data_IF_511932648083
#
_entry.id   IF_511932648083
#
_cell.length_a   1.000
_cell.length_b   1.000
_cell.length_c   1.000
_cell.angle_alpha   90.00
_cell.angle_beta   90.00
_cell.angle_gamma   90.00
#
_symmetry.space_group_name_H-M   'P 1'
#
loop_
_entity.id
_entity.type
_entity.pdbx_description
1 polymer ?
#
# COMPACT_ATOMS: atom_id res chain seq x y z
N UNK A 1 -11.99 -7.21 -2.60
CA UNK A 1 -12.63 -6.50 -1.65
C UNK A 1 -12.94 -5.12 -0.92
N UNK A 2 -13.42 -4.92 -0.25
CA UNK A 2 -13.52 -3.14 -0.01
C UNK A 2 -13.25 -3.66 2.23
N UNK A 3 -12.39 -3.19 2.73
CA UNK A 3 -12.11 -3.30 3.92
C UNK A 3 -13.31 -2.32 4.42
N UNK A 4 -14.04 -2.90 5.48
CA UNK A 4 -14.52 -1.80 5.83
C UNK A 4 -13.93 -0.95 7.37
N UNK A 5 -14.01 0.28 7.23
CA UNK A 5 -12.76 0.65 7.65
C UNK A 5 -13.45 1.05 9.06
N UNK A 6 -14.81 1.53 9.25
CA UNK A 6 -15.69 1.59 10.98
C UNK A 6 -15.06 -0.10 11.42
N UNK A 7 -15.63 -0.82 11.03
CA UNK A 7 -15.47 -1.88 11.87
C UNK A 7 -14.03 -2.42 11.96
N UNK A 8 -12.95 -2.08 11.28
CA UNK A 8 -11.46 -1.80 11.52
C UNK A 8 -11.38 -1.76 12.70
N UNK A 9 -11.76 -0.35 12.55
CA UNK A 9 -10.90 1.05 13.55
C UNK A 9 -11.81 0.53 15.33
N UNK A 10 -13.19 0.09 15.14
CA UNK A 10 -13.29 -0.90 16.42
C UNK A 10 -13.02 -2.11 16.94
N UNK A 11 -12.34 -2.54 15.92
CA UNK A 11 -11.72 -4.13 16.32
C UNK A 11 -10.83 -3.70 16.93
N UNK A 12 -9.36 -2.61 16.20
CA UNK A 12 -8.28 -2.30 17.28
C UNK A 12 -8.71 -1.20 18.42
N UNK A 13 -10.11 -0.79 18.50
CA UNK A 13 -10.36 -0.37 19.49
C UNK A 13 -10.05 1.63 19.40
N UNK A 14 -10.07 1.68 18.15
CA UNK A 14 -10.07 3.38 17.67
C UNK A 14 -11.14 4.24 18.25
N UNK A 15 -11.32 5.12 18.46
CA UNK A 15 -12.29 6.06 17.83
C UNK A 15 -12.09 7.07 16.95
N UNK A 16 -12.52 7.38 16.02
CA UNK A 16 -12.55 8.46 14.90
C UNK A 16 -12.91 9.96 15.50
N UNK A 17 -12.03 10.51 15.62
CA UNK A 17 -12.39 12.28 15.40
C UNK A 17 -12.13 12.78 14.34
N UNK A 18 -13.22 13.74 13.96
CA UNK A 18 -13.06 14.77 12.86
C UNK A 18 -11.80 15.60 13.33
N UNK A 19 -11.33 15.66 12.09
CA UNK A 19 -10.14 16.66 12.70
C UNK A 19 -10.29 18.19 11.27
N UNK A 20 -10.57 19.75 11.57
CA UNK A 20 -10.49 20.39 11.24
C UNK A 20 -8.69 21.10 10.42
N UNK A 21 -8.39 20.24 10.65
CA UNK A 21 -6.98 20.59 9.72
C UNK A 21 -6.87 19.63 8.51
N UNK A 22 -6.83 20.60 7.59
CA UNK A 22 -6.17 20.03 6.25
C UNK A 22 -4.82 19.25 6.42
N UNK A 23 -4.64 17.73 5.90
CA UNK A 23 -3.53 17.46 6.47
C UNK A 23 -2.78 17.82 4.89
N UNK A 24 -1.83 17.04 5.07
CA UNK A 24 -0.96 16.98 3.82
C UNK A 24 -1.48 16.93 2.46
N UNK A 25 -1.07 17.30 1.37
CA UNK A 25 -2.12 16.86 0.19
C UNK A 25 -1.84 15.32 0.17
N UNK A 26 -3.35 15.00 -0.21
CA UNK A 26 -3.45 13.04 -0.46
C UNK A 26 -3.38 13.39 -2.23
N UNK A 27 -3.38 14.93 -2.58
CA UNK A 27 -3.82 14.56 -4.27
C UNK A 27 -2.29 14.76 -4.61
N UNK A 28 -1.36 15.30 -4.08
CA UNK A 28 0.05 15.39 -3.88
C UNK A 28 0.86 13.52 -4.32
N UNK A 29 0.02 13.02 -3.25
CA UNK A 29 0.18 11.52 -3.86
C UNK A 29 -0.20 10.75 -4.44
N UNK A 30 -1.74 11.08 -4.63
CA UNK A 30 -2.55 10.64 -6.06
C UNK A 30 -1.63 10.76 -7.11
N UNK A 31 -1.04 12.29 -7.21
CA UNK A 31 -0.43 13.20 -8.57
C UNK A 31 0.85 11.91 -8.71
N UNK A 32 1.44 11.66 -7.74
CA UNK A 32 2.84 10.74 -7.93
C UNK A 32 2.08 9.15 -8.33
N UNK A 33 1.43 9.04 -7.48
CA UNK A 33 1.04 7.48 -8.19
C UNK A 33 0.27 7.49 -9.77
N UNK A 34 -0.19 8.53 -10.20
CA UNK A 34 -0.54 8.93 -11.14
C UNK A 34 0.79 8.94 -12.60
N UNK A 35 1.57 9.86 -12.02
CA UNK A 35 2.54 10.15 -12.50
C UNK A 35 3.51 8.70 -13.43
N UNK A 36 3.77 7.68 -12.41
CA UNK A 36 3.92 6.36 -12.41
C UNK A 36 3.08 5.76 -13.05
N UNK A 37 1.57 5.93 -13.72
CA UNK A 37 1.02 5.54 -14.93
C UNK A 37 1.14 6.14 -16.41
N UNK A 38 1.67 7.13 -16.54
CA UNK A 38 2.04 7.84 -17.86
C UNK A 38 1.90 6.73 -18.88
N UNK A 39 3.36 5.52 -18.70
CA UNK A 39 3.32 4.81 -19.61
C UNK A 39 2.16 3.90 -19.97
N UNK A 40 1.62 3.84 -19.55
CA UNK A 40 0.11 2.87 -18.78
C UNK A 40 -1.28 3.22 -18.88
N UNK A 41 -1.62 4.45 -19.95
CA UNK A 41 -2.46 5.09 -19.93
C UNK A 41 -3.90 4.16 -19.84
N UNK A 42 -3.99 3.36 -20.21
CA UNK A 42 -4.88 2.60 -19.95
C UNK A 42 -5.23 1.59 -19.31
N UNK A 43 -4.49 1.24 -17.94
CA UNK A 43 -4.65 0.20 -16.87
C UNK A 43 -4.38 1.05 -15.58
N UNK A 44 -5.44 1.13 -14.30
CA UNK A 44 -5.56 1.20 -13.69
C UNK A 44 -5.10 0.19 -12.45
N UNK A 45 -4.82 0.69 -11.47
CA UNK A 45 -4.56 -0.66 -10.43
C UNK A 45 -4.51 0.33 -9.33
N UNK A 46 -6.41 -0.73 -8.71
CA UNK A 46 -6.38 0.11 -7.18
C UNK A 46 -5.91 -1.24 -5.72
N UNK A 47 -4.48 -1.37 -5.48
CA UNK A 47 -4.36 -1.78 -4.32
C UNK A 47 -3.95 -1.02 -3.16
N UNK A 48 -3.98 0.42 -3.42
CA UNK A 48 -4.11 1.10 -2.20
C UNK A 48 -5.21 1.91 -2.84
N UNK A 49 -6.69 2.12 -2.33
CA UNK A 49 -7.73 2.91 -1.51
C UNK A 49 -7.07 4.16 -1.03
N UNK A 50 -7.08 5.47 -1.92
CA UNK A 50 -6.47 6.44 -1.09
C UNK A 50 -8.02 7.17 -0.44
N UNK A 51 -7.97 7.14 0.80
CA UNK A 51 -9.07 7.99 1.43
C UNK A 51 -9.12 9.47 0.62
N UNK A 52 -10.48 9.93 0.63
CA UNK A 52 -10.71 11.17 0.13
C UNK A 52 -10.37 12.22 1.03
N UNK A 53 -10.86 11.79 2.55
CA UNK A 53 -10.49 12.91 3.49
C UNK A 53 -9.44 11.94 4.42
N UNK A 54 -8.19 12.35 5.33
CA UNK A 54 -8.06 12.02 6.21
C UNK A 54 -8.43 11.98 8.04
N UNK A 55 -8.96 10.81 8.46
CA UNK A 55 -9.48 10.69 9.57
C UNK A 55 -8.23 10.39 10.84
N UNK A 56 -8.69 11.20 11.59
CA UNK A 56 -7.71 11.13 13.20
C UNK A 56 -8.40 9.84 13.84
N UNK A 57 -7.47 8.98 13.90
CA UNK A 57 -7.86 7.43 15.06
C UNK A 57 -7.18 7.77 16.51
N UNK A 58 -8.04 7.53 17.40
CA UNK A 58 -7.40 7.66 18.99
C UNK A 58 -7.71 6.22 19.42
N UNK A 59 -7.00 6.15 20.24
CA UNK A 59 -7.06 5.09 21.45
C UNK A 59 -5.44 5.43 22.47
N UNK A 60 -6.51 6.03 23.87
CA UNK A 60 -5.46 6.32 25.02
C UNK A 60 -4.95 7.61 24.43
N UNK A 61 -3.41 7.38 24.65
CA UNK A 61 -2.67 8.02 24.24
C UNK A 61 -1.75 7.93 22.51
N UNK A 62 -2.29 6.97 21.78
CA UNK A 62 -2.03 6.37 20.23
C UNK A 62 -2.85 6.80 19.58
N UNK A 63 -2.12 8.34 18.69
CA UNK A 63 -2.93 9.33 17.71
C UNK A 63 -2.46 9.00 16.33
N UNK A 64 -3.53 8.04 15.37
CA UNK A 64 -2.99 8.33 14.09
C UNK A 64 -3.89 8.64 12.98
N UNK A 65 -3.22 9.18 11.59
CA UNK A 65 -4.09 9.36 10.47
C UNK A 65 -4.40 8.69 9.72
N UNK A 66 -5.60 8.13 9.34
CA UNK A 66 -5.67 7.16 8.30
C UNK A 66 -5.70 7.56 6.90
N UNK A 67 -5.25 7.42 5.96
CA UNK A 67 -5.23 7.58 4.85
C UNK A 67 -5.07 7.10 3.35
N UNK A 68 -5.60 5.60 3.91
CA UNK A 68 -5.61 4.58 3.10
C UNK A 68 -6.14 3.28 3.46
N UNK A 69 -6.49 2.60 2.48
CA UNK A 69 -6.35 1.00 2.67
C UNK A 69 -6.39 0.04 1.65
N UNK A 70 -5.53 -1.31 1.84
CA UNK A 70 -5.94 -2.24 1.07
C UNK A 70 -6.44 -3.58 1.67
N UNK A 71 -6.35 -4.82 0.77
CA UNK A 71 -7.31 -5.83 0.97
C UNK A 71 -6.53 -6.29 2.41
N UNK A 72 -5.38 -6.02 2.66
CA UNK A 72 -4.43 -6.43 4.29
C UNK A 72 -5.17 -5.61 5.64
N UNK A 73 -5.92 -4.56 5.25
CA UNK A 73 -6.10 -3.68 6.36
C UNK A 73 -6.42 -2.16 5.96
N UNK A 74 -5.75 -1.19 6.27
CA UNK A 74 -5.69 0.38 6.84
C UNK A 74 -4.50 0.66 7.09
N UNK A 75 -4.16 2.12 5.84
CA UNK A 75 -3.11 2.48 6.16
C UNK A 75 -3.01 4.26 6.84
N UNK A 76 -1.98 3.97 8.08
CA UNK A 76 -2.01 4.80 9.11
C UNK A 76 -0.99 5.57 8.97
N UNK A 77 -1.02 6.87 9.66
CA UNK A 77 0.57 7.75 10.32
C UNK A 77 0.12 7.52 11.75
N UNK A 78 1.48 7.49 12.03
CA UNK A 78 1.63 7.61 13.68
C UNK A 78 2.15 9.08 14.06
N UNK A 79 2.47 9.15 15.23
CA UNK A 79 2.63 10.84 15.53
C UNK A 79 4.51 10.98 15.32
N UNK A 80 5.15 10.08 14.94
CA UNK A 80 6.40 10.13 14.25
C UNK A 80 6.67 10.19 12.58
N UNK A 81 5.87 10.27 12.42
CA UNK A 81 5.46 10.19 10.68
C UNK A 81 5.69 8.63 9.98
N UNK A 82 5.67 7.34 10.93
CA UNK A 82 6.04 6.46 9.92
C UNK A 82 5.00 6.38 9.71
N UNK A 83 4.62 5.55 8.59
CA UNK A 83 3.46 4.48 8.02
C UNK A 83 3.25 3.10 8.65
N UNK A 84 2.05 2.98 9.13
CA UNK A 84 1.74 1.54 9.87
C UNK A 84 0.32 1.27 8.57
N UNK A 85 0.93 -0.21 8.62
CA UNK A 85 -0.74 -1.10 8.38
C UNK A 85 -1.55 -1.57 9.56
N UNK A 86 -2.94 -1.14 9.81
CA UNK A 86 -3.51 -1.75 10.77
C UNK A 86 -4.27 -2.77 10.11
N UNK A 87 -3.86 -4.16 10.54
CA UNK A 87 -4.71 -5.53 9.79
C UNK A 87 -6.46 -5.44 9.71
N UNK A 88 -6.50 -6.11 9.37
CA UNK A 88 -7.77 -6.65 9.04
C UNK A 88 -7.43 -8.15 9.22
N UNK A 89 -8.81 -9.17 9.15
CA UNK A 89 -8.66 -10.63 9.59
C UNK A 89 -7.35 -10.91 8.54
N UNK A 90 -7.68 -10.73 7.32
CA UNK A 90 -6.42 -11.51 6.43
C UNK A 90 -5.30 -10.76 7.11
N UNK A 91 -5.12 -9.47 7.03
CA UNK A 91 -3.49 -9.32 7.69
C UNK A 91 -2.91 -9.75 8.46
N UNK A 92 -3.86 -9.57 9.57
CA UNK A 92 -3.75 -10.86 10.65
C UNK A 92 -2.93 -12.19 10.82
N UNK A 93 -3.63 -12.56 9.51
CA UNK A 93 -3.33 -14.05 9.25
C UNK A 93 -2.12 -14.57 8.37
N UNK A 94 -1.95 -13.22 8.00
CA UNK A 94 -0.54 -13.26 6.81
C UNK A 94 0.74 -12.55 7.93
N UNK A 95 0.71 -11.76 8.69
CA UNK A 95 1.55 -10.90 9.43
C UNK A 95 1.53 -11.57 11.32
N UNK A 96 0.63 -12.43 11.46
CA UNK A 96 0.45 -12.19 12.89
C UNK A 96 0.33 -11.65 13.61
N UNK A 97 -0.04 -10.18 13.15
CA UNK A 97 0.22 -9.18 14.14
C UNK A 97 -1.09 -8.32 13.50
N UNK A 98 -1.30 -7.35 14.86
CA UNK A 98 -2.73 -6.39 14.59
C UNK A 98 -1.88 -4.98 14.19
N UNK A 99 -0.82 -4.62 13.92
CA UNK A 99 -0.29 -3.70 13.23
C UNK A 99 1.07 -3.73 12.48
N UNK A 100 1.08 -3.60 11.99
CA UNK A 100 2.71 -4.00 11.15
C UNK A 100 3.17 -2.44 10.43
N UNK A 101 4.58 -2.35 10.57
CA UNK A 101 5.64 -0.87 9.55
C UNK A 101 5.50 -1.67 8.45
N UNK A 102 5.37 -0.21 7.88
CA UNK A 102 5.21 0.12 6.32
C UNK A 102 6.86 0.64 6.00
N UNK A 103 6.34 1.87 6.61
CA UNK A 103 7.90 2.93 5.71
C UNK A 103 7.85 4.07 6.70
N UNK A 104 9.08 4.13 6.24
CA UNK A 104 9.46 5.13 7.77
C UNK A 104 8.50 7.08 7.86
N UNK A 105 7.98 7.00 6.43
CA UNK A 105 7.27 8.64 6.18
C UNK A 105 6.49 8.09 5.14
N UNK A 106 5.59 9.09 4.82
CA UNK A 106 4.54 8.76 3.80
C UNK A 106 5.31 9.36 2.18
N UNK A 107 6.31 9.88 2.54
CA UNK A 107 7.25 10.13 1.18
C UNK A 107 7.71 8.55 0.80
N UNK A 108 8.23 8.04 1.96
CA UNK A 108 8.90 6.82 1.47
C UNK A 108 7.82 5.83 1.38
N UNK A 109 6.98 5.66 1.66
CA UNK A 109 5.78 4.97 1.32
C UNK A 109 4.93 5.03 -0.27
N UNK A 110 4.87 6.28 -0.16
CA UNK A 110 4.98 6.78 -2.12
C UNK A 110 5.83 6.46 -2.70
N UNK A 111 6.64 6.48 -2.45
CA UNK A 111 8.10 5.76 -3.40
C UNK A 111 8.05 4.66 -3.87
N UNK A 112 8.26 3.80 -2.29
CA UNK A 112 7.87 2.24 -2.72
C UNK A 112 6.70 1.56 -3.49
N UNK A 113 5.75 2.28 -3.24
CA UNK A 113 4.67 2.02 -3.79
C UNK A 113 4.34 1.79 -5.65
N UNK A 114 5.04 3.49 -5.81
CA UNK A 114 5.54 3.63 -6.93
C UNK A 114 6.57 2.08 -7.74
N UNK A 115 6.97 1.56 -6.85
CA UNK A 115 8.37 0.81 -7.93
C UNK A 115 7.58 -0.30 -7.46
N UNK A 116 6.42 -0.47 -6.32
CA UNK A 116 5.68 -1.97 -6.46
C UNK A 116 4.50 -1.40 -7.78
N UNK A 117 4.23 -0.27 -8.04
CA UNK A 117 3.47 -0.40 -9.00
C UNK A 117 3.97 -0.68 -10.64
N UNK A 118 5.25 -0.01 -10.76
CA UNK A 118 6.08 -0.34 -11.51
C UNK A 118 6.30 -1.58 -12.05
N UNK A 119 7.03 -2.60 -11.01
CA UNK A 119 7.01 -3.87 -11.21
C UNK A 119 5.61 -5.00 -11.53
N UNK A 120 4.65 -4.24 -10.84
CA UNK A 120 3.04 -4.94 -11.33
C UNK A 120 2.68 -4.78 -12.81
N UNK A 121 3.18 -3.46 -12.92
CA UNK A 121 2.80 -3.30 -14.32
C UNK A 121 3.75 -4.06 -15.82
N UNK A 122 4.66 -4.18 -15.35
CA UNK A 122 5.61 -4.30 -16.53
C UNK A 122 5.67 -6.46 -16.14
N UNK A 123 4.97 -6.89 -15.06
CA UNK A 123 4.91 -8.41 -14.89
C UNK A 123 3.60 -8.43 -15.47
N UNK A 124 2.67 -7.72 -15.47
CA UNK A 124 0.88 -7.94 -16.28
C UNK A 124 1.19 -7.65 -17.72
N UNK A 125 2.01 -6.66 -18.26
CA UNK A 125 2.45 -6.22 -19.69
C UNK A 125 2.50 -7.16 -20.44
N UNK A 126 3.95 -8.02 -19.76
CA UNK A 126 4.60 -9.21 -20.03
C UNK A 126 4.28 -10.67 -19.56
N UNK A 127 3.65 -10.83 -19.02
CA UNK A 127 3.42 -12.40 -18.07
C UNK A 127 3.34 -12.82 -18.84
N UNK A 128 2.73 -13.43 -19.97
CA UNK A 128 2.48 -14.79 -21.12
C UNK A 128 4.23 -14.89 -21.44
N UNK A 129 5.36 -13.78 -21.63
CA UNK A 129 6.12 -13.88 -22.01
C UNK A 129 7.34 -14.40 -21.55
N UNK A 130 7.07 -13.47 -20.25
CA UNK A 130 8.11 -14.36 -18.28
C UNK A 130 8.26 -15.76 -18.39
N UNK A 131 9.98 -15.61 -17.66
CA UNK A 131 10.31 -16.96 -17.65
C UNK A 131 10.17 -16.71 -16.07
N UNK A 132 10.13 -18.18 -15.43
CA UNK A 132 10.09 -17.21 -13.69
C UNK A 132 11.61 -17.07 -13.11
N UNK A 133 11.80 -17.48 -13.55
CA UNK A 133 13.46 -16.42 -13.34
C UNK A 133 13.56 -15.04 -13.31
N UNK A 134 12.94 -14.69 -14.18
CA UNK A 134 12.35 -12.80 -14.51
C UNK A 134 11.99 -12.75 -13.67
N UNK A 135 10.23 -13.26 -12.92
CA UNK A 135 9.43 -12.72 -12.26
C UNK A 135 10.58 -12.81 -10.91
N UNK A 136 11.17 -14.09 -10.36
CA UNK A 136 11.80 -13.94 -8.97
C UNK A 136 13.05 -12.40 -9.02
N UNK A 137 13.40 -12.28 -10.34
CA UNK A 137 14.40 -11.07 -10.26
C UNK A 137 13.48 -9.65 -10.00
N UNK A 138 12.40 -9.75 -10.46
CA UNK A 138 11.70 -8.55 -10.36
C UNK A 138 11.24 -8.14 -9.37
N UNK A 139 10.85 -8.97 -8.01
CA UNK A 139 10.43 -9.27 -6.84
C UNK A 139 11.26 -9.18 -6.05
N UNK A 140 12.71 -9.65 -5.92
CA UNK A 140 13.95 -9.08 -5.72
C UNK A 140 14.09 -7.83 -5.64
N UNK A 141 14.54 -7.20 -7.18
CA UNK A 141 14.63 -6.36 -7.27
C UNK A 141 13.82 -4.70 -6.64
N UNK A 142 12.53 -5.12 -6.41
CA UNK A 142 11.69 -4.65 -5.40
C UNK A 142 11.86 -4.74 -4.10
N UNK A 143 11.96 -5.38 -3.51
CA UNK A 143 12.58 -5.60 -2.03
C UNK A 143 14.23 -4.72 -1.65
N UNK A 144 14.71 -4.84 -2.61
CA UNK A 144 16.11 -4.21 -2.59
C UNK A 144 16.05 -2.81 -2.82
N UNK A 145 15.31 -2.26 -3.45
CA UNK A 145 15.05 -1.34 -4.25
C UNK A 145 14.37 -0.05 -2.93
N UNK A 146 13.13 -0.98 -2.55
CA UNK A 146 12.34 -0.58 -1.05
C UNK A 146 13.40 -0.32 0.16
N UNK A 147 14.35 -1.01 0.23
CA UNK A 147 14.96 -1.13 1.42
C UNK A 147 15.94 -0.12 1.56
N UNK A 148 16.54 0.10 0.45
CA UNK A 148 17.41 1.42 -0.20
C UNK A 148 16.75 2.71 0.03
N UNK A 149 14.99 2.52 -0.01
CA UNK A 149 14.89 4.33 0.54
C UNK A 149 14.53 4.48 2.06
N UNK A 150 14.42 3.00 2.43
CA UNK A 150 14.24 3.35 3.80
C UNK A 150 16.29 3.41 4.74
N UNK A 151 16.36 4.31 5.28
CA UNK A 151 17.34 4.51 5.97
C UNK A 151 17.88 3.14 7.36
N UNK A 152 19.21 2.89 7.10
CA UNK A 152 19.50 1.59 7.95
C UNK A 152 18.33 1.75 9.13
N UNK A 153 17.16 1.51 9.25
CA UNK A 153 16.94 1.13 10.48
C UNK A 153 17.19 -0.26 10.45
N UNK A 154 16.99 -1.01 11.54
CA UNK A 154 17.79 -2.57 11.78
C UNK A 154 16.06 -3.03 12.02
N UNK A 155 15.01 -2.16 11.42
CA UNK A 155 14.06 -3.12 11.15
C UNK A 155 13.91 -3.30 9.94
N UNK A 156 12.61 -4.44 9.96
CA UNK A 156 12.26 -5.78 8.74
C UNK A 156 11.06 -4.32 8.34
N UNK A 157 10.89 -5.04 7.16
CA UNK A 157 10.11 -4.71 6.16
C UNK A 157 9.01 -5.66 5.70
N UNK A 158 8.57 -6.02 6.66
CA UNK A 158 7.11 -7.11 6.65
C UNK A 158 5.96 -7.14 5.31
N UNK A 159 5.57 -5.92 5.56
CA UNK A 159 4.84 -5.35 4.46
C UNK A 159 5.16 -5.60 2.72
N UNK A 160 6.01 -5.05 2.84
CA UNK A 160 7.24 -4.94 1.27
C UNK A 160 7.74 -6.56 1.17
N UNK A 161 8.43 -6.86 2.22
CA UNK A 161 8.65 -8.64 1.69
C UNK A 161 7.36 -9.14 1.05
N UNK A 162 6.55 -9.65 2.10
CA UNK A 162 4.60 -9.92 2.02
C UNK A 162 4.11 -9.82 0.20
N UNK A 163 4.66 -8.37 -0.32
CA UNK A 163 4.13 -7.50 -1.63
C UNK A 163 5.21 -8.55 -2.43
N UNK A 164 6.76 -8.55 -2.19
CA UNK A 164 7.26 -9.11 -3.34
C UNK A 164 7.16 -10.51 -2.98
N UNK A 165 6.78 -11.54 -2.29
CA UNK A 165 6.27 -12.64 -2.07
C UNK A 165 5.13 -13.00 -2.84
N UNK A 166 4.17 -12.09 -2.75
CA UNK A 166 2.50 -12.32 -3.95
C UNK A 166 2.87 -12.06 -5.03
N UNK A 167 4.22 -11.46 -5.80
CA UNK A 167 4.72 -11.17 -7.42
C UNK A 167 5.56 -12.29 -7.47
N UNK A 168 6.65 -12.65 -6.57
CA UNK A 168 6.79 -14.46 -6.74
C UNK A 168 5.95 -15.34 -7.00
N UNK A 169 4.93 -15.53 -6.52
CA UNK A 169 3.66 -16.61 -6.13
C UNK A 169 2.49 -16.20 -7.28
N UNK A 170 2.81 -14.96 -7.91
CA UNK A 170 1.58 -14.91 -9.06
C UNK A 170 0.74 -13.85 -8.38
N UNK A 171 0.38 -14.39 -7.06
CA UNK A 171 -0.92 -14.09 -6.47
C UNK A 171 -1.74 -12.47 -6.48
N UNK A 172 -0.64 -11.34 -6.87
CA UNK A 172 -1.15 -10.36 -7.03
C UNK A 172 -1.24 -10.25 -8.55
N UNK A 173 -0.31 -10.92 -9.62
CA UNK A 173 -0.41 -10.47 -11.18
C UNK A 173 -1.64 -11.49 -11.46
N UNK A 174 -2.05 -12.35 -10.94
CA UNK A 174 -3.63 -12.64 -11.25
C UNK A 174 -4.93 -12.23 -11.04
N UNK A 175 -4.56 -11.23 -10.10
CA UNK A 175 -6.13 -10.78 -9.26
C UNK A 175 -6.20 -9.91 -10.47
N UNK A 176 -7.31 -10.15 -11.15
CA UNK A 176 -7.81 -9.50 -12.03
C UNK A 176 -9.03 -8.34 -11.54
N UNK A 177 -9.41 -8.62 -10.64
CA UNK A 177 -10.50 -7.87 -9.60
C UNK A 177 -9.38 -6.66 -9.17
N UNK A 178 -8.12 -6.60 -9.34
CA UNK A 178 -7.59 -5.33 -8.66
C UNK A 178 -6.96 -4.21 -9.37
N UNK A 179 -7.32 -4.60 -10.92
CA UNK A 179 -6.80 -3.90 -11.66
C UNK A 179 -8.14 -3.74 -12.27
N UNK A 180 -8.35 -2.12 -13.28
CA UNK A 180 -8.94 -1.38 -13.31
C UNK A 180 -8.69 -0.74 -14.76
N UNK A 181 -9.35 -1.16 -16.07
CA UNK A 181 -8.97 -0.53 -17.11
C UNK A 181 -9.69 1.54 -16.75
N UNK A 182 -8.81 1.77 -16.57
CA UNK A 182 -9.03 3.76 -17.10
C UNK A 182 -9.68 3.79 -18.06
N UNK A 183 -11.01 4.87 -17.98
CA UNK A 183 -11.33 5.17 -19.06
C UNK A 183 -12.39 4.04 -20.32
N UNK A 184 -13.46 3.34 -19.83
CA UNK A 184 -14.53 3.22 -20.36
C UNK A 184 -15.56 4.03 -20.55
N UNK A 185 -15.32 5.68 -20.47
CA UNK A 185 -16.21 6.77 -20.66
C UNK A 185 -15.79 7.58 -22.11
N UNK A 186 -16.12 6.61 -23.08
CA UNK A 186 -16.44 7.99 -23.77
C UNK A 186 -17.99 7.65 -24.64
#
# INVERSE_FOLDING_TARGET
MTVNINELVKEHGFCVVPTEEKPFSLDEARFNFLAYLEDYPKMGFSFVKVANELVELRRKQEVYRLFGQCFLGAFVIGEEEQVFLLCNQEGREVFQESRVYVNSSLHTFVSSYSLFLSSIFLLKAKFYEMKQDEVEEIAANLKDQVLSLEKPLEQELPFWEHMAYLIEDDGIVLRDDLFHILNKEQ
#
